data_IF_698263083073
#
_entry.id   IF_698263083073
#
_cell.length_a   1.000
_cell.length_b   1.000
_cell.length_c   1.000
_cell.angle_alpha   90.00
_cell.angle_beta   90.00
_cell.angle_gamma   90.00
#
_symmetry.space_group_name_H-M   'P 1'
#
loop_
_entity.id
_entity.type
_entity.pdbx_description
1 polymer ?
#
# COMPACT_ATOMS: atom_id res chain seq x y z
N UNK A 1 12.27 34.15 -41.07
CA UNK A 1 11.15 33.63 -40.43
C UNK A 1 10.49 32.15 -40.83
N UNK A 2 10.93 32.24 -42.21
CA UNK A 2 10.31 30.78 -42.75
C UNK A 2 10.84 29.53 -42.32
N UNK A 3 12.56 29.62 -42.38
CA UNK A 3 13.54 28.35 -41.17
C UNK A 3 12.53 28.02 -40.22
N UNK A 4 12.76 29.01 -39.53
CA UNK A 4 12.02 29.18 -37.98
C UNK A 4 10.45 28.26 -37.60
N UNK A 5 9.73 28.73 -38.93
CA UNK A 5 8.91 27.88 -38.52
C UNK A 5 8.93 26.36 -39.24
N UNK A 6 9.85 25.61 -40.01
CA UNK A 6 10.00 25.08 -40.46
C UNK A 6 10.78 23.94 -39.43
N UNK A 7 11.29 24.26 -38.58
CA UNK A 7 12.23 24.26 -36.84
C UNK A 7 11.14 23.88 -36.25
N UNK A 8 10.06 24.55 -35.98
CA UNK A 8 9.09 24.42 -35.15
C UNK A 8 8.36 23.65 -35.34
N UNK A 9 8.14 23.29 -36.35
CA UNK A 9 7.12 21.75 -37.38
C UNK A 9 7.60 20.44 -36.93
N UNK A 10 9.45 20.35 -36.86
CA UNK A 10 10.29 19.13 -37.07
C UNK A 10 9.93 19.06 -35.61
N UNK A 11 10.13 20.20 -34.28
CA UNK A 11 10.16 19.86 -33.32
C UNK A 11 9.09 19.47 -32.72
N UNK A 12 7.80 20.12 -33.04
CA UNK A 12 6.33 19.51 -32.63
C UNK A 12 5.66 18.19 -33.02
N UNK A 13 6.16 18.05 -34.27
CA UNK A 13 6.08 16.69 -34.45
C UNK A 13 7.34 15.50 -34.17
N UNK A 14 8.54 16.02 -33.69
CA UNK A 14 9.28 14.76 -32.77
C UNK A 14 8.65 14.85 -31.27
N UNK A 15 8.10 16.08 -30.88
CA UNK A 15 7.06 15.75 -29.57
C UNK A 15 6.15 15.05 -29.52
N UNK A 16 5.48 15.23 -30.67
CA UNK A 16 4.42 14.23 -31.03
C UNK A 16 4.36 12.76 -30.86
N UNK A 17 5.69 12.74 -31.98
CA UNK A 17 5.65 11.06 -31.69
C UNK A 17 6.18 10.68 -30.78
N UNK A 18 6.88 11.61 -29.96
CA UNK A 18 7.41 10.61 -28.65
C UNK A 18 6.37 10.80 -27.26
N UNK A 19 5.66 11.24 -27.59
CA UNK A 19 4.24 11.46 -26.52
C UNK A 19 3.25 10.27 -27.51
N UNK A 20 3.15 9.99 -28.36
CA UNK A 20 2.19 8.75 -29.01
C UNK A 20 3.08 7.71 -28.70
N UNK A 21 4.99 8.00 -28.71
CA UNK A 21 5.22 6.02 -28.75
C UNK A 21 5.03 6.15 -27.10
N UNK A 22 5.09 7.12 -26.14
CA UNK A 22 5.11 7.00 -24.79
C UNK A 22 4.03 5.99 -24.46
N UNK A 23 2.88 6.90 -25.02
CA UNK A 23 1.53 6.41 -24.74
C UNK A 23 1.23 4.77 -25.25
N UNK A 24 1.61 4.67 -26.26
CA UNK A 24 1.63 3.36 -26.83
C UNK A 24 1.92 2.19 -25.90
N UNK A 25 3.40 2.48 -25.51
CA UNK A 25 4.37 1.80 -24.08
C UNK A 25 3.72 1.86 -23.04
N UNK A 26 3.08 2.97 -22.59
CA UNK A 26 2.39 2.95 -21.43
C UNK A 26 1.03 1.89 -21.41
N UNK A 27 0.22 2.09 -22.34
CA UNK A 27 -1.09 1.13 -22.36
C UNK A 27 -0.98 0.04 -22.71
N UNK A 28 0.30 -0.83 -23.43
CA UNK A 28 0.80 -2.06 -23.45
C UNK A 28 1.22 -2.33 -22.11
N UNK A 29 1.98 -1.60 -21.21
CA UNK A 29 2.81 -2.29 -20.02
C UNK A 29 1.23 -2.43 -19.26
N UNK A 30 0.63 -1.89 -18.72
CA UNK A 30 -0.89 -1.54 -18.12
C UNK A 30 -1.63 -3.01 -18.51
N UNK A 31 -1.42 -3.20 -20.01
CA UNK A 31 -2.05 -3.98 -20.61
C UNK A 31 -1.59 -5.59 -20.04
N UNK A 32 -0.72 -5.80 -20.01
CA UNK A 32 0.18 -6.35 -19.48
C UNK A 32 0.74 -6.62 -18.29
N UNK A 33 0.23 -5.83 -17.33
CA UNK A 33 -0.21 -6.03 -16.14
C UNK A 33 -1.25 -6.03 -15.41
N UNK A 34 -2.43 -5.82 -16.32
CA UNK A 34 -3.83 -6.37 -15.35
C UNK A 34 -3.91 -8.10 -16.38
N UNK A 35 -3.24 -8.29 -17.39
CA UNK A 35 -3.06 -9.75 -18.00
C UNK A 35 -2.90 -10.76 -16.83
N UNK A 36 -1.74 -10.31 -16.31
CA UNK A 36 -0.82 -11.19 -15.50
C UNK A 36 -1.79 -11.29 -14.02
N UNK A 37 -2.81 -9.96 -13.60
CA UNK A 37 -3.45 -9.94 -12.74
C UNK A 37 -4.32 -10.75 -12.52
N UNK A 38 -5.52 -10.66 -14.05
CA UNK A 38 -6.23 -11.67 -14.54
C UNK A 38 -5.71 -13.20 -14.00
N UNK A 39 -4.66 -13.32 -14.73
CA UNK A 39 -4.36 -14.89 -14.51
C UNK A 39 -3.60 -15.24 -13.61
N UNK A 40 -3.37 -14.68 -12.85
CA UNK A 40 -3.08 -14.75 -11.27
C UNK A 40 -4.57 -15.34 -10.51
N UNK A 41 -5.61 -14.53 -10.66
CA UNK A 41 -6.65 -14.88 -10.17
C UNK A 41 -6.96 -16.11 -10.21
N UNK A 42 -6.76 -16.55 -11.46
CA UNK A 42 -7.34 -18.63 -11.87
C UNK A 42 -6.30 -19.59 -11.69
N UNK A 43 -4.49 -19.18 -11.27
CA UNK A 43 -3.35 -19.81 -11.30
C UNK A 43 -3.72 -20.41 -10.13
N UNK A 44 -2.90 -21.65 -9.80
CA UNK A 44 -2.76 -22.44 -8.31
C UNK A 44 -1.37 -22.58 -8.04
N UNK A 45 -1.05 -22.29 -6.51
CA UNK A 45 0.78 -22.53 -5.83
C UNK A 45 0.61 -22.66 -4.81
N UNK A 46 1.45 -23.39 -4.21
CA UNK A 46 1.66 -23.22 -3.05
C UNK A 46 2.05 -21.72 -2.15
N UNK A 47 0.87 -21.25 -1.33
CA UNK A 47 1.05 -19.86 -0.71
C UNK A 47 2.19 -19.69 0.28
N UNK A 48 2.83 -18.37 0.68
CA UNK A 48 3.72 -18.32 1.83
C UNK A 48 2.57 -18.69 2.96
N UNK A 49 3.15 -18.32 4.79
CA UNK A 49 2.37 -18.73 5.67
C UNK A 49 1.97 -17.00 5.40
N UNK A 50 0.56 -17.08 5.72
CA UNK A 50 0.02 -15.60 6.06
C UNK A 50 -0.20 -15.10 7.80
N UNK A 51 0.31 -15.62 8.25
CA UNK A 51 -0.03 -15.66 9.69
C UNK A 51 1.16 -15.81 10.58
N UNK A 52 1.29 -15.59 11.28
CA UNK A 52 2.53 -15.82 12.00
C UNK A 52 2.04 -16.80 13.28
N UNK A 53 3.27 -17.35 14.48
CA UNK A 53 2.69 -18.02 15.51
C UNK A 53 2.09 -17.13 16.23
N UNK A 54 1.11 -17.41 17.28
CA UNK A 54 0.33 -16.60 18.64
C UNK A 54 0.96 -15.73 19.08
N UNK A 55 2.38 -16.58 19.78
CA UNK A 55 3.49 -16.25 20.27
C UNK A 55 4.50 -15.14 20.13
N UNK A 56 4.20 -14.94 18.76
CA UNK A 56 5.51 -13.79 18.30
C UNK A 56 4.60 -12.26 18.17
N UNK A 57 3.03 -12.76 17.67
CA UNK A 57 2.01 -11.39 16.93
C UNK A 57 1.47 -10.81 18.20
N UNK A 58 1.01 -9.69 18.48
CA UNK A 58 0.17 -8.92 19.17
C UNK A 58 -0.93 -9.37 19.19
N UNK A 59 -2.03 -9.16 20.20
CA UNK A 59 -3.37 -9.27 19.51
C UNK A 59 -3.84 -8.15 18.81
N UNK A 60 -4.89 -8.79 18.12
CA UNK A 60 -5.46 -7.66 17.07
C UNK A 60 -6.06 -6.53 17.47
N UNK A 61 -6.99 -6.69 18.70
CA UNK A 61 -7.55 -5.67 19.31
C UNK A 61 -6.78 -4.85 19.80
N UNK A 62 -5.90 -5.55 20.09
CA UNK A 62 -4.46 -5.03 21.03
C UNK A 62 -3.58 -3.84 19.86
N UNK A 63 -3.28 -4.31 18.56
CA UNK A 63 -2.45 -3.51 17.89
C UNK A 63 -3.44 -2.20 16.98
N UNK A 64 -5.24 -2.92 16.52
CA UNK A 64 -6.17 -1.74 16.03
C UNK A 64 -6.40 -0.77 17.45
N UNK A 65 -6.46 -1.14 18.34
CA UNK A 65 -6.65 0.13 19.56
C UNK A 65 -5.07 1.46 19.82
N UNK A 66 -3.93 0.76 19.38
CA UNK A 66 -2.46 1.38 19.19
C UNK A 66 -2.80 2.19 17.93
N UNK A 67 -3.05 1.48 16.56
CA UNK A 67 -3.74 2.49 15.47
C UNK A 67 -4.59 3.69 15.81
N UNK A 68 -5.52 2.76 16.28
CA UNK A 68 -7.29 4.15 16.77
C UNK A 68 -6.35 5.11 17.72
N UNK A 69 -5.87 4.72 18.75
CA UNK A 69 -5.30 6.07 19.60
C UNK A 69 -4.33 6.81 18.75
N UNK A 70 -3.66 6.65 17.81
CA UNK A 70 -2.63 7.41 17.48
C UNK A 70 -3.24 8.09 16.20
N UNK A 71 -4.03 7.28 15.41
CA UNK A 71 -5.44 8.08 14.58
C UNK A 71 -6.40 9.12 15.21
N UNK A 72 -6.67 9.03 16.82
CA UNK A 72 -7.23 9.60 17.54
C UNK A 72 -6.19 11.61 17.82
N UNK A 73 -5.00 10.87 18.36
CA UNK A 73 -3.83 12.12 18.70
C UNK A 73 -3.98 12.98 17.26
N UNK A 74 -3.89 12.35 15.99
CA UNK A 74 -2.94 13.17 14.92
C UNK A 74 -4.55 12.74 13.60
N UNK A 75 -5.51 13.46 13.67
CA UNK A 75 -6.30 13.13 12.75
C UNK A 75 -6.39 13.21 11.07
N UNK A 76 -5.68 14.01 11.11
CA UNK A 76 -5.41 14.75 9.96
C UNK A 76 -3.68 14.95 9.21
N UNK A 77 -3.26 14.08 9.72
CA UNK A 77 -1.72 14.14 9.68
C UNK A 77 -0.81 12.95 10.02
N UNK A 78 -0.19 12.32 8.73
CA UNK A 78 -0.21 10.50 9.09
C UNK A 78 0.95 10.31 9.43
N UNK A 79 1.96 11.46 8.95
CA UNK A 79 3.37 11.44 9.59
C UNK A 79 3.58 11.38 11.53
N UNK A 80 2.91 12.88 11.49
CA UNK A 80 2.75 13.19 13.08
C UNK A 80 2.16 11.55 14.00
N UNK A 81 0.80 11.15 12.79
CA UNK A 81 0.25 9.86 13.27
C UNK A 81 1.62 8.58 13.92
N UNK A 82 2.29 8.15 12.88
CA UNK A 82 3.26 7.71 12.63
C UNK A 82 4.03 7.83 14.20
N UNK A 83 4.31 8.96 14.22
CA UNK A 83 5.58 9.57 15.08
C UNK A 83 5.21 9.30 16.83
N UNK A 84 4.02 9.70 16.64
CA UNK A 84 3.12 9.56 18.18
C UNK A 84 3.33 7.98 18.30
N UNK A 85 2.61 7.23 17.01
CA UNK A 85 2.63 5.34 17.30
C UNK A 85 4.07 4.93 17.51
N UNK A 86 5.34 5.11 17.19
CA UNK A 86 6.11 4.99 17.29
C UNK A 86 6.67 5.55 18.70
N UNK A 87 6.60 6.79 19.23
CA UNK A 87 6.87 7.10 20.74
C UNK A 87 6.46 6.04 22.10
N UNK A 88 4.99 6.02 21.08
CA UNK A 88 4.05 4.67 22.14
C UNK A 88 4.47 3.45 22.29
N UNK A 89 4.97 2.84 20.64
CA UNK A 89 5.89 1.51 20.66
C UNK A 89 6.87 1.17 21.35
N UNK A 90 7.96 2.75 21.30
CA UNK A 90 8.81 2.77 22.18
C UNK A 90 9.08 2.62 23.61
N UNK A 91 7.52 2.48 24.37
CA UNK A 91 7.70 1.97 25.91
C UNK A 91 6.97 1.04 26.02
N UNK A 92 6.78 -0.06 24.61
CA UNK A 92 6.92 -1.36 25.71
C UNK A 92 7.84 -2.05 25.32
N UNK A 93 7.97 -3.49 25.78
CA UNK A 93 8.47 -4.40 25.53
C UNK A 93 9.22 -4.80 23.94
N UNK A 94 10.44 -5.10 24.19
CA UNK A 94 10.61 -5.73 22.74
C UNK A 94 9.76 -6.75 21.97
N UNK A 95 9.30 -7.48 22.66
CA UNK A 95 7.90 -8.55 22.19
C UNK A 95 7.01 -7.81 21.61
N UNK A 96 6.57 -6.65 22.44
CA UNK A 96 5.54 -6.44 21.80
C UNK A 96 5.46 -5.34 20.29
N UNK A 97 7.10 -4.81 20.71
CA UNK A 97 7.07 -3.68 19.32
C UNK A 97 7.46 -4.84 18.13
N UNK A 98 7.89 -6.05 18.32
CA UNK A 98 7.72 -7.50 17.31
C UNK A 98 6.61 -8.05 17.39
N UNK A 99 5.95 -8.11 17.69
CA UNK A 99 4.41 -8.48 18.06
C UNK A 99 3.43 -7.40 16.92
N UNK A 100 3.76 -5.76 17.20
CA UNK A 100 3.54 -5.09 16.21
C UNK A 100 3.68 -5.10 14.69
N UNK A 101 4.84 -5.20 14.22
CA UNK A 101 5.30 -5.28 13.43
C UNK A 101 4.73 -6.80 12.74
N UNK A 102 4.72 -8.06 13.27
CA UNK A 102 3.96 -9.06 12.78
C UNK A 102 2.44 -8.71 12.60
N UNK A 103 1.94 -8.13 13.43
CA UNK A 103 0.23 -7.38 12.78
C UNK A 103 0.73 -6.97 12.13
N UNK A 104 1.41 -5.89 11.48
CA UNK A 104 1.13 -5.02 10.48
C UNK A 104 1.40 -5.87 9.28
N UNK A 105 2.62 -6.26 9.17
CA UNK A 105 2.34 -7.19 7.99
C UNK A 105 1.07 -8.63 7.74
N UNK A 106 0.76 -9.44 8.42
CA UNK A 106 -0.54 -9.80 7.94
C UNK A 106 -1.76 -8.89 7.52
N UNK A 107 -1.88 -8.01 8.53
CA UNK A 107 -2.69 -7.05 7.58
C UNK A 107 -2.49 -6.63 6.42
N UNK A 108 -1.26 -6.22 6.13
CA UNK A 108 -0.81 -5.78 4.71
C UNK A 108 -1.16 -6.95 3.62
N UNK A 109 -0.56 -8.41 3.98
CA UNK A 109 -0.91 -9.95 3.39
C UNK A 109 -2.56 -9.66 3.32
N UNK A 110 -3.10 -9.41 4.23
CA UNK A 110 -4.52 -9.26 4.73
C UNK A 110 -5.42 -8.72 3.17
N UNK A 111 -4.59 -7.55 3.21
CA UNK A 111 -5.29 -6.34 1.73
C UNK A 111 -4.39 -6.55 0.58
N UNK A 112 -4.11 -7.96 0.19
CA UNK A 112 -3.41 -7.90 -0.65
C UNK A 112 -5.10 -8.92 -1.77
N UNK A 113 -5.74 -8.14 -2.15
CA UNK A 113 -6.94 -8.21 -2.17
C UNK A 113 -7.47 -7.41 -3.67
N UNK A 114 -8.27 -7.88 -4.70
CA UNK A 114 -8.67 -6.99 -5.24
C UNK A 114 -9.16 -6.15 -5.54
N UNK A 115 -10.40 -6.04 -4.36
CA UNK A 115 -11.08 -4.68 -4.10
C UNK A 115 -10.11 -3.58 -4.01
N UNK A 116 -8.85 -4.05 -3.07
CA UNK A 116 -8.17 -2.92 -2.61
C UNK A 116 -7.30 -2.58 -3.81
N UNK A 117 -6.56 -3.34 -5.35
CA UNK A 117 -6.02 -3.03 -5.90
C UNK A 117 -7.07 -2.22 -6.87
N UNK A 118 -8.64 -2.36 -7.28
CA UNK A 118 -9.43 -1.53 -8.04
C UNK A 118 -9.31 -0.23 -7.29
N UNK A 119 -9.30 0.27 -5.57
CA UNK A 119 -9.64 1.27 -5.05
C UNK A 119 -8.21 2.11 -5.75
N UNK A 120 -7.43 1.20 -5.41
CA UNK A 120 -5.97 1.73 -5.93
C UNK A 120 -5.93 2.43 -7.04
N UNK A 121 -6.28 1.66 -8.07
CA UNK A 121 -6.13 1.82 -9.24
C UNK A 121 -7.54 3.49 -10.01
N UNK A 122 -8.32 3.45 -8.83
CA UNK A 122 -9.32 4.66 -9.39
C UNK A 122 -9.10 5.72 -8.46
N UNK A 123 -8.08 5.89 -7.49
CA UNK A 123 -7.71 7.09 -6.74
C UNK A 123 -6.58 7.27 -7.17
N UNK A 124 -5.55 6.36 -7.30
CA UNK A 124 -4.07 6.85 -7.69
C UNK A 124 -3.38 6.43 -9.20
N UNK A 125 -4.29 6.12 -10.05
CA UNK A 125 -4.33 5.65 -11.80
C UNK A 125 -3.83 3.99 -11.85
N UNK A 126 -3.93 3.89 -13.33
CA UNK A 126 -3.97 2.61 -13.93
C UNK A 126 -2.54 1.48 -12.97
N UNK A 127 -1.53 2.34 -13.32
CA UNK A 127 -0.09 1.71 -12.87
C UNK A 127 0.13 1.44 -11.49
N UNK A 128 0.05 -0.06 -11.01
CA UNK A 128 0.52 -0.70 -9.38
C UNK A 128 1.73 -0.74 -9.66
N UNK A 129 2.54 -0.16 -9.02
CA UNK A 129 3.82 -0.49 -7.96
C UNK A 129 3.54 -1.42 -7.36
N UNK A 130 4.56 -2.08 -7.19
CA UNK A 130 4.99 -2.84 -5.70
C UNK A 130 4.96 -1.74 -4.56
N UNK A 131 5.78 -1.03 -4.60
CA UNK A 131 6.10 0.06 -3.35
C UNK A 131 4.58 0.84 -3.37
N UNK A 132 4.21 1.51 -4.54
CA UNK A 132 3.07 2.52 -4.11
C UNK A 132 1.65 1.79 -3.41
N UNK A 133 1.63 0.81 -4.04
CA UNK A 133 0.67 -0.20 -3.29
C UNK A 133 0.67 -0.66 -2.15
N UNK A 134 2.22 -0.51 -1.57
CA UNK A 134 2.28 -1.52 -0.16
C UNK A 134 2.02 -0.10 0.76
N UNK A 135 2.20 1.13 0.37
CA UNK A 135 2.38 2.60 0.63
C UNK A 135 0.91 2.67 1.00
N UNK A 136 0.34 2.39 -0.01
CA UNK A 136 -1.69 2.49 -0.14
C UNK A 136 -2.47 1.45 1.18
N UNK A 137 -1.72 0.75 1.17
CA UNK A 137 -2.64 -0.21 2.24
C UNK A 137 -2.04 -0.38 3.52
N UNK A 138 -0.66 0.31 4.07
CA UNK A 138 -0.51 1.22 5.37
C UNK A 138 -0.96 2.20 5.11
N UNK A 139 -1.23 2.95 4.59
CA UNK A 139 -2.48 3.94 4.56
C UNK A 139 -3.85 3.77 5.06
N UNK A 140 -4.52 2.07 4.42
CA UNK A 140 -5.71 2.07 4.75
C UNK A 140 -5.90 1.65 6.00
N UNK A 141 -4.30 0.77 6.56
CA UNK A 141 -4.36 0.54 8.16
C UNK A 141 -4.17 1.92 8.97
N UNK A 142 -3.71 2.71 8.59
CA UNK A 142 -3.43 4.14 9.45
C UNK A 142 -4.91 4.59 9.97
N UNK A 143 -5.74 4.48 8.57
CA UNK A 143 -6.80 4.32 9.01
C UNK A 143 -8.21 3.96 9.89
N UNK A 144 -7.71 3.22 10.24
CA UNK A 144 -8.33 1.92 10.98
C UNK A 144 -9.19 0.85 10.45
N UNK A 145 -9.69 -0.35 11.29
CA UNK A 145 -9.61 -1.48 11.15
C UNK A 145 -11.31 -1.55 10.17
N UNK A 146 -11.90 -0.19 10.60
CA UNK A 146 -13.42 -0.29 9.59
C UNK A 146 -13.43 -0.04 8.59
N UNK A 147 -12.31 0.91 8.08
CA UNK A 147 -12.19 1.48 6.98
C UNK A 147 -11.13 -0.04 6.36
N UNK A 148 -10.19 -0.92 6.78
CA UNK A 148 -10.00 -1.73 6.03
C UNK A 148 -11.21 -2.62 6.11
N UNK A 149 -11.84 -2.86 6.58
CA UNK A 149 -12.84 -4.10 6.75
C UNK A 149 -13.73 -3.41 5.52
N UNK A 150 -14.41 -2.06 5.57
CA UNK A 150 -15.05 -1.82 4.35
C UNK A 150 -14.17 -2.16 3.13
N UNK A 151 -12.88 -1.53 2.92
CA UNK A 151 -12.16 -1.15 1.58
C UNK A 151 -12.59 -2.79 1.46
N UNK A 152 -12.08 -4.15 1.99
CA UNK A 152 -12.23 -5.50 1.46
C UNK A 152 -13.72 -5.81 1.12
N UNK A 153 -14.50 -5.59 1.58
CA UNK A 153 -16.00 -5.88 1.26
C UNK A 153 -16.96 -5.19 0.45
N UNK A 154 -16.70 -3.46 0.69
CA UNK A 154 -17.47 -3.01 -0.28
C UNK A 154 -16.70 -1.16 -0.60
N UNK A 155 -15.87 -1.25 -1.30
CA UNK A 155 -14.51 -0.10 -1.45
C UNK A 155 -15.45 1.11 -1.76
N UNK A 156 -16.38 0.51 -2.24
CA UNK A 156 -17.67 1.72 -3.28
C UNK A 156 -18.22 2.80 -2.35
N UNK A 157 -18.34 2.40 -0.83
CA UNK A 157 -18.78 3.02 0.26
C UNK A 157 -17.89 3.54 1.18
N UNK A 158 -16.55 4.05 0.68
CA UNK A 158 -15.68 4.73 1.09
C UNK A 158 -15.52 6.13 1.17
N UNK A 159 -15.42 6.93 2.53
CA UNK A 159 -15.66 8.00 2.09
C UNK A 159 -14.42 9.16 2.80
N UNK A 160 -13.53 8.02 3.17
CA UNK A 160 -12.20 8.69 3.51
C UNK A 160 -11.34 9.59 2.05
N UNK A 161 -10.41 10.44 2.36
CA UNK A 161 -9.74 11.21 1.35
C UNK A 161 -8.72 10.19 1.49
N UNK A 162 -8.70 9.57 -0.52
CA UNK A 162 -7.37 8.11 -1.18
C UNK A 162 -6.65 9.22 -1.77
N UNK A 163 -6.67 10.40 -2.38
CA UNK A 163 -5.80 10.65 -3.43
C UNK A 163 -4.72 11.82 -2.60
N UNK A 164 -4.43 11.74 -1.17
CA UNK A 164 -3.40 12.29 -0.61
C UNK A 164 -2.04 11.60 -0.92
N UNK A 165 -1.55 11.91 -2.06
CA UNK A 165 0.03 11.63 -2.57
C UNK A 165 1.36 11.83 -1.67
N UNK A 166 0.51 13.02 -0.60
CA UNK A 166 1.20 13.27 0.49
C UNK A 166 1.62 12.51 1.55
N UNK A 167 1.01 11.55 1.74
CA UNK A 167 0.34 10.36 3.02
C UNK A 167 0.74 8.76 2.37
N UNK A 168 1.66 8.78 2.16
CA UNK A 168 2.17 7.70 1.19
C UNK A 168 1.97 6.21 2.10
N UNK A 169 2.11 6.45 3.63
CA UNK A 169 1.74 5.27 4.39
C UNK A 169 3.02 4.77 4.69
N UNK A 170 4.38 5.44 3.70
CA UNK A 170 5.43 4.37 4.27
C UNK A 170 5.87 4.85 5.62
N UNK A 171 5.61 5.81 6.57
CA UNK A 171 6.02 6.32 7.53
C UNK A 171 5.22 5.04 8.46
N UNK A 172 4.39 4.63 8.33
CA UNK A 172 3.57 3.35 9.02
C UNK A 172 4.55 2.13 8.71
N UNK A 173 5.23 1.81 7.71
CA UNK A 173 5.88 0.37 7.94
C UNK A 173 7.13 0.76 8.72
N UNK A 174 7.87 1.83 8.87
CA UNK A 174 8.92 1.64 9.86
C UNK A 174 8.65 2.03 11.37
N UNK A 175 7.40 2.13 11.75
CA UNK A 175 7.17 2.95 13.19
C UNK A 175 7.64 1.65 14.15
N UNK A 176 7.53 -0.06 13.84
CA UNK A 176 8.33 -0.37 14.43
C UNK A 176 9.77 -0.42 14.71
N UNK A 177 10.31 -0.52 13.76
CA UNK A 177 11.66 -0.73 13.75
C UNK A 177 12.01 1.11 14.09
N UNK A 178 11.63 1.74 14.01
CA UNK A 178 12.15 3.12 14.30
C UNK A 178 11.59 2.70 15.95
N UNK A 179 10.56 2.54 16.44
CA UNK A 179 10.35 2.30 17.89
C UNK A 179 11.54 1.76 18.41
N UNK A 180 11.87 0.21 18.06
CA UNK A 180 13.12 -0.20 18.51
C UNK A 180 13.89 0.42 18.63
N UNK A 181 14.84 1.15 17.49
CA UNK A 181 15.52 1.84 17.28
C UNK A 181 15.83 3.18 18.36
N UNK A 182 14.28 3.45 18.65
CA UNK A 182 14.46 5.04 19.36
C UNK A 182 14.70 4.22 20.96
N UNK A 183 13.80 3.41 20.93
CA UNK A 183 14.03 2.37 22.71
C UNK A 183 15.68 2.20 23.05
N UNK A 184 16.06 1.42 21.94
CA UNK A 184 18.18 1.07 22.39
C UNK A 184 18.54 2.13 21.99
N UNK A 185 18.18 3.19 21.43
CA UNK A 185 19.31 4.15 21.33
C UNK A 185 20.55 4.13 20.09
N UNK A 186 20.28 2.94 19.38
CA UNK A 186 20.72 2.57 17.97
C UNK A 186 20.03 3.74 16.58
N UNK A 187 21.62 4.32 16.58
CA UNK A 187 22.04 5.21 15.16
C UNK A 187 22.16 4.39 14.49
N UNK A 188 21.43 4.77 13.00
CA UNK A 188 21.96 4.95 11.75
C UNK A 188 22.82 3.38 11.46
N UNK A 189 22.29 2.56 11.00
CA UNK A 189 22.47 0.72 10.37
C UNK A 189 21.75 0.05 10.34
N UNK A 190 21.56 -1.35 9.75
CA UNK A 190 20.80 -2.37 9.40
C UNK A 190 21.58 -3.10 10.86
N UNK A 191 20.11 -2.94 11.74
CA UNK A 191 20.36 -3.85 13.12
C UNK A 191 19.53 -5.46 12.68
N UNK A 192 20.08 -6.41 12.84
CA UNK A 192 19.33 -7.94 12.06
C UNK A 192 18.74 -8.18 13.14
N UNK A 193 18.41 -7.72 14.48
CA UNK A 193 17.63 -7.25 15.68
C UNK A 193 16.37 -6.84 15.32
N UNK A 194 16.42 -5.91 14.86
CA UNK A 194 15.25 -5.24 14.48
C UNK A 194 13.65 -5.64 13.92
N UNK A 195 12.95 -5.04 14.13
CA UNK A 195 11.93 -6.22 14.07
C UNK A 195 11.33 -5.88 12.54
N UNK A 196 11.84 -4.50 11.71
CA UNK A 196 11.67 -5.03 10.20
C UNK A 196 12.24 -5.55 9.84
N UNK A 197 14.12 -6.10 9.89
CA UNK A 197 14.92 -6.46 9.60
C UNK A 197 14.94 -7.97 9.46
N UNK A 198 14.38 -8.24 10.44
CA UNK A 198 14.65 -9.77 10.86
C UNK A 198 13.77 -11.03 10.17
N UNK A 199 14.10 -12.22 9.58
CA UNK A 199 14.13 -12.83 8.73
C UNK A 199 12.75 -13.88 9.50
N UNK A 200 11.43 -13.51 9.05
CA UNK A 200 10.46 -14.23 9.67
C UNK A 200 9.70 -14.80 8.50
N UNK A 201 8.61 -15.50 9.12
CA UNK A 201 8.33 -16.80 8.06
C UNK A 201 7.44 -16.05 7.23
N UNK A 202 6.78 -15.25 7.61
CA UNK A 202 5.59 -14.41 6.58
C UNK A 202 6.36 -12.94 6.30
N UNK A 203 6.35 -12.78 5.12
CA UNK A 203 6.87 -11.40 4.24
C UNK A 203 5.90 -11.12 3.02
N UNK A 204 5.61 -9.92 3.81
CA UNK A 204 4.59 -9.15 2.71
C UNK A 204 4.90 -9.02 1.16
N UNK A 205 6.32 -8.72 0.92
CA UNK A 205 7.12 -8.14 -0.03
C UNK A 205 7.71 -9.68 -1.31
N UNK A 206 8.09 -9.85 -0.24
CA UNK A 206 8.88 -11.32 -1.49
C UNK A 206 8.22 -12.32 -1.74
N UNK A 207 6.76 -12.96 -0.57
CA UNK A 207 6.23 -13.83 -0.02
C UNK A 207 5.01 -13.71 -1.75
N UNK A 208 4.82 -15.39 -1.80
CA UNK A 208 4.18 -16.09 -2.76
C UNK A 208 2.35 -16.05 -2.46
N UNK A 209 1.52 -14.99 -2.59
CA UNK A 209 -0.17 -14.76 -2.04
C UNK A 209 -0.76 -14.53 -3.56
N UNK A 210 -1.68 -15.37 -3.34
CA UNK A 210 -2.70 -15.21 -4.06
C UNK A 210 -3.78 -13.88 -3.81
N UNK A 211 -4.23 -13.11 -4.52
CA UNK A 211 -5.04 -11.73 -4.43
C UNK A 211 -6.19 -12.27 -3.74
N UNK A 212 -6.92 -12.26 -2.60
CA UNK A 212 -8.03 -12.41 -2.53
C UNK A 212 -9.38 -11.61 -3.04
N UNK A 213 -10.50 -11.93 -3.04
CA UNK A 213 -11.63 -11.68 -3.83
C UNK A 213 -11.54 -11.78 -5.26
N UNK A 214 -12.38 -10.56 -5.84
CA UNK A 214 -12.87 -11.07 -7.30
C UNK A 214 -12.23 -10.08 -8.35
N UNK A 215 -11.49 -10.34 -9.40
CA UNK A 215 -10.51 -9.49 -10.00
C UNK A 215 -11.94 -8.77 -10.87
N UNK A 216 -11.70 -7.17 -10.55
CA UNK A 216 -12.27 -6.71 -12.01
C UNK A 216 -11.28 -6.14 -12.77
N UNK A 217 -11.46 -6.02 -14.39
CA UNK A 217 -11.13 -5.57 -15.19
C UNK A 217 -11.36 -3.93 -14.97
N UNK A 218 -10.44 -2.65 -15.27
CA UNK A 218 -10.08 -1.24 -15.14
C UNK A 218 -11.45 -1.02 -15.95
N UNK A 219 -11.94 -1.66 -17.36
CA UNK A 219 -12.70 -1.03 -18.37
C UNK A 219 -14.22 -1.15 -17.79
N UNK A 220 -14.38 -2.23 -16.49
CA UNK A 220 -15.94 -2.21 -15.81
C UNK A 220 -15.83 -1.16 -14.59
N UNK A 221 -14.67 -0.52 -14.32
CA UNK A 221 -14.89 0.15 -13.04
C UNK A 221 -16.32 0.72 -12.69
N UNK A 222 -16.72 1.91 -13.78
CA UNK A 222 -17.68 2.51 -13.61
C UNK A 222 -18.90 1.97 -13.47
N UNK A 223 -19.09 0.32 -13.75
CA UNK A 223 -20.04 -0.49 -13.67
C UNK A 223 -20.20 -0.88 -12.25
N UNK A 224 -18.68 -1.72 -11.43
CA UNK A 224 -18.91 -1.88 -10.34
C UNK A 224 -18.85 -1.04 -9.33
N UNK A 225 -18.12 0.36 -9.83
CA UNK A 225 -17.67 1.59 -8.50
C UNK A 225 -18.37 3.11 -8.76
N UNK A 226 -19.61 3.01 -9.25
CA UNK A 226 -19.80 3.91 -10.27
C UNK A 226 -19.68 4.87 -9.15
N UNK A 227 -20.01 5.14 -7.81
CA UNK A 227 -19.85 6.99 -6.80
C UNK A 227 -18.17 7.11 -6.93
N UNK A 228 -17.32 6.29 -6.71
CA UNK A 228 -16.09 5.69 -6.32
C UNK A 228 -15.15 6.62 -7.67
N UNK A 229 -15.50 5.71 -8.83
CA UNK A 229 -15.32 6.31 -10.00
C UNK A 229 -15.58 8.29 -10.68
N UNK A 230 -16.70 8.15 -10.01
CA UNK A 230 -17.41 9.50 -10.31
C UNK A 230 -16.56 10.55 -9.64
N UNK A 231 -16.06 10.07 -8.07
CA UNK A 231 -15.39 11.18 -7.62
C UNK A 231 -13.87 11.28 -7.69
N UNK A 232 -13.09 10.46 -8.38
CA UNK A 232 -11.63 10.53 -8.88
C UNK A 232 -11.39 10.31 -9.70
#
# INVERSE_FOLDING_TARGET
>A
MRILKILLYILLSVGALLFIGYRVIDYKFIQYQEREYEALAHTTFTESPRVFPDSLRMQESTFWTLIATSKAAHPQDLAQQAAYLQDTLAQLSDQDILGFECRLREQLIREWNYNIKSLYQITNGSYVSTDDFIYFRAYLISCGADVVQAALQNPEQLTIPLDRLDASGEEMLQVAKNAYAQKHHTTGGPDPHSPGEQPLAVDYDLGNYRMTGTYIAPADFDRYYPHLTARY
#
